data_IF_080789837332
#
_entry.id   IF_080789837332
#
_cell.length_a   1.000
_cell.length_b   1.000
_cell.length_c   1.000
_cell.angle_alpha   90.00
_cell.angle_beta   90.00
_cell.angle_gamma   90.00
#
_symmetry.space_group_name_H-M   'P 1'
#
loop_
_entity.id
_entity.type
_entity.pdbx_description
1 polymer ?
#
# COMPACT_ATOMS: atom_id res chain seq x y z
N UNK A 1 -36.12 34.39 -16.73
CA UNK A 1 -36.87 33.10 -16.93
C UNK A 1 -35.96 32.31 -16.08
N UNK A 2 -37.34 31.69 -15.11
CA UNK A 2 -36.76 30.84 -14.26
C UNK A 2 -36.56 29.36 -14.60
N UNK A 3 -35.93 28.41 -14.78
CA UNK A 3 -35.07 26.86 -15.20
C UNK A 3 -36.10 26.38 -14.04
N UNK A 4 -36.76 25.75 -13.96
CA UNK A 4 -37.42 24.68 -13.34
C UNK A 4 -36.14 23.49 -13.60
N UNK A 5 -35.42 23.25 -12.56
CA UNK A 5 -34.71 22.14 -12.29
C UNK A 5 -35.94 21.02 -11.86
N UNK A 6 -36.58 20.38 -12.73
CA UNK A 6 -37.26 19.21 -12.04
C UNK A 6 -36.06 18.26 -11.76
N UNK A 7 -36.97 17.89 -10.21
CA UNK A 7 -36.46 16.54 -9.36
C UNK A 7 -36.32 15.13 -10.08
N UNK A 8 -35.46 14.70 -10.07
CA UNK A 8 -35.49 13.06 -10.89
C UNK A 8 -36.44 12.41 -9.86
N UNK A 9 -37.50 12.07 -10.56
CA UNK A 9 -38.49 10.81 -10.12
C UNK A 9 -37.87 9.87 -9.52
N UNK A 10 -38.60 8.99 -8.39
CA UNK A 10 -38.61 8.41 -7.49
C UNK A 10 -38.15 6.97 -8.08
N UNK A 11 -38.44 6.82 -9.29
CA UNK A 11 -37.65 5.70 -10.45
C UNK A 11 -36.83 6.36 -11.43
N UNK A 12 -36.13 6.88 -10.95
CA UNK A 12 -34.97 7.28 -11.78
C UNK A 12 -33.89 6.98 -10.47
N UNK A 13 -34.10 7.11 -9.32
CA UNK A 13 -33.28 7.60 -8.16
C UNK A 13 -33.04 6.17 -8.18
N UNK A 14 -34.58 5.12 -8.19
CA UNK A 14 -34.00 3.73 -7.81
C UNK A 14 -33.16 2.74 -9.13
N UNK A 15 -33.65 3.01 -10.23
CA UNK A 15 -32.88 2.69 -11.26
C UNK A 15 -30.82 3.09 -11.20
N UNK A 16 -30.72 4.30 -10.77
CA UNK A 16 -29.27 5.02 -10.55
C UNK A 16 -28.58 4.08 -9.51
N UNK A 17 -29.15 4.34 -8.36
CA UNK A 17 -28.34 3.43 -7.33
C UNK A 17 -28.54 2.00 -7.47
N UNK A 18 -29.40 0.86 -8.15
CA UNK A 18 -29.29 -0.12 -8.90
C UNK A 18 -28.34 -0.07 -9.36
N UNK A 19 -28.00 0.36 -10.55
CA UNK A 19 -26.62 0.44 -11.53
C UNK A 19 -25.60 0.94 -10.53
N UNK A 20 -25.51 1.72 -9.29
CA UNK A 20 -24.49 2.02 -8.81
C UNK A 20 -24.22 0.54 -7.79
N UNK A 21 -25.04 -0.23 -7.36
CA UNK A 21 -25.00 -0.89 -6.63
C UNK A 21 -24.54 -2.49 -7.27
N UNK A 22 -24.89 -2.83 -8.18
CA UNK A 22 -24.75 -4.14 -9.24
C UNK A 22 -23.43 -4.40 -9.38
N UNK A 23 -22.55 -3.83 -9.84
CA UNK A 23 -20.94 -3.84 -10.00
C UNK A 23 -20.32 -4.95 -8.55
N UNK A 24 -20.91 -3.82 -7.43
CA UNK A 24 -20.43 -4.37 -6.31
C UNK A 24 -21.06 -5.91 -5.55
N UNK A 25 -22.49 -6.01 -5.89
CA UNK A 25 -23.35 -7.29 -5.62
C UNK A 25 -22.52 -8.40 -6.60
N UNK A 26 -22.43 -8.28 -8.16
CA UNK A 26 -21.61 -8.94 -8.95
C UNK A 26 -20.10 -9.13 -8.07
N UNK A 27 -19.02 -8.17 -8.01
CA UNK A 27 -18.21 -8.86 -7.17
C UNK A 27 -18.10 -9.23 -6.38
N UNK A 28 -18.91 -9.15 -5.23
CA UNK A 28 -19.35 -9.96 -3.62
C UNK A 28 -19.89 -11.09 -4.50
N UNK A 29 -20.41 -11.56 -5.08
CA UNK A 29 -21.06 -12.65 -5.83
C UNK A 29 -19.74 -13.64 -6.12
N UNK A 30 -19.11 -13.02 -6.72
CA UNK A 30 -17.89 -13.75 -7.61
C UNK A 30 -16.97 -14.09 -6.55
N UNK A 31 -16.91 -13.01 -5.68
CA UNK A 31 -14.93 -13.42 -4.52
C UNK A 31 -16.10 -14.39 -3.57
N UNK A 32 -17.35 -15.02 -3.22
CA UNK A 32 -18.15 -15.74 -2.76
C UNK A 32 -18.05 -17.13 -3.34
N UNK A 33 -17.97 -17.19 -5.16
CA UNK A 33 -18.24 -18.19 -5.33
C UNK A 33 -16.20 -18.67 -5.90
N UNK A 34 -15.85 -18.05 -6.14
CA UNK A 34 -14.10 -18.41 -6.42
C UNK A 34 -13.59 -18.19 -5.10
N UNK A 35 -13.64 -17.90 -4.26
CA UNK A 35 -12.86 -17.54 -2.75
C UNK A 35 -13.59 -17.91 -1.59
N UNK A 36 -15.03 -18.21 -1.57
CA UNK A 36 -15.61 -18.72 -0.42
C UNK A 36 -15.33 -16.96 0.17
N UNK A 37 -15.13 -16.18 0.16
CA UNK A 37 -15.79 -15.07 0.64
C UNK A 37 -16.73 -14.56 1.91
N UNK A 38 -16.46 -14.26 2.69
CA UNK A 38 -17.63 -13.95 3.94
C UNK A 38 -17.00 -12.30 4.56
N UNK A 39 -18.57 -12.48 4.99
CA UNK A 39 -18.25 -11.42 6.46
C UNK A 39 -18.58 -11.73 7.46
N UNK A 40 -17.93 -11.62 8.77
CA UNK A 40 -17.98 -11.67 9.62
C UNK A 40 -18.46 -10.69 11.15
N UNK A 41 -19.12 -10.58 11.79
CA UNK A 41 -19.26 -9.68 13.21
C UNK A 41 -19.64 -8.51 12.92
N UNK A 42 -20.77 -8.44 11.81
CA UNK A 42 -21.73 -7.03 11.52
C UNK A 42 -22.30 -6.77 12.52
N UNK A 43 -22.60 -7.42 13.41
CA UNK A 43 -23.24 -6.96 15.23
C UNK A 43 -22.39 -6.20 15.87
N UNK A 44 -20.90 -6.53 15.37
CA UNK A 44 -20.34 -5.60 16.14
C UNK A 44 -20.23 -4.19 16.19
N UNK A 45 -20.93 -3.74 15.01
CA UNK A 45 -21.16 -2.24 14.49
C UNK A 45 -21.76 -1.55 15.94
N UNK A 46 -21.51 -0.56 16.27
CA UNK A 46 -22.16 0.80 17.36
C UNK A 46 -23.10 0.89 16.80
N UNK A 47 -24.80 0.48 17.45
CA UNK A 47 -25.69 1.01 16.53
C UNK A 47 -26.19 2.20 17.06
N UNK A 48 -25.23 3.47 17.76
CA UNK A 48 -25.50 4.19 17.87
C UNK A 48 -24.24 5.03 18.44
N UNK A 49 -23.68 6.51 18.61
CA UNK A 49 -22.17 6.99 19.14
C UNK A 49 -21.40 7.39 18.00
N UNK A 50 -20.61 7.91 18.25
CA UNK A 50 -19.43 8.06 17.05
C UNK A 50 -18.35 7.12 16.79
N UNK A 51 -17.35 6.83 16.03
CA UNK A 51 -16.88 5.37 15.59
C UNK A 51 -15.93 5.79 14.95
N UNK A 52 -14.47 5.23 14.85
CA UNK A 52 -13.15 5.43 13.88
C UNK A 52 -13.78 4.00 13.08
N UNK A 53 -13.88 4.19 11.52
CA UNK A 53 -14.10 2.95 11.36
C UNK A 53 -12.44 2.46 10.52
N UNK A 54 -11.82 1.55 11.36
CA UNK A 54 -10.45 1.31 10.70
C UNK A 54 -10.51 0.12 9.77
N UNK A 55 -10.42 0.08 8.29
CA UNK A 55 -10.45 -0.34 7.13
C UNK A 55 -8.72 -1.03 6.96
N UNK A 56 -8.91 -1.98 6.39
CA UNK A 56 -7.29 -2.72 5.86
C UNK A 56 -7.50 -2.70 4.69
N UNK A 57 -6.18 -2.54 3.76
CA UNK A 57 -6.13 -3.20 2.36
C UNK A 57 -4.65 -3.50 1.86
N UNK A 58 -4.98 -4.73 1.99
CA UNK A 58 -3.87 -5.75 1.97
C UNK A 58 -3.47 -6.03 0.17
N UNK A 59 -4.61 -5.46 -0.44
CA UNK A 59 -4.33 -5.92 -2.00
C UNK A 59 -5.15 -4.84 -2.49
N UNK A 60 -4.96 -5.40 -4.10
CA UNK A 60 -5.78 -4.55 -4.93
C UNK A 60 -7.45 -5.34 -4.29
N UNK A 61 -7.32 -6.41 -3.98
CA UNK A 61 -8.60 -6.87 -3.39
C UNK A 61 -9.44 -6.36 -2.40
N UNK A 62 -8.43 -5.72 -1.31
CA UNK A 62 -8.81 -5.24 -0.15
C UNK A 62 -9.84 -3.90 -0.27
N UNK A 63 -8.83 -2.82 -1.19
CA UNK A 63 -9.31 -1.95 -2.07
C UNK A 63 -11.11 -1.74 -2.91
N UNK A 64 -11.23 -2.97 -2.92
CA UNK A 64 -12.74 -3.52 -3.88
C UNK A 64 -13.19 -3.60 -2.69
N UNK A 65 -12.70 -4.09 -1.24
CA UNK A 65 -13.73 -4.55 -0.31
C UNK A 65 -13.90 -3.20 0.88
N UNK A 66 -13.04 -2.39 0.12
CA UNK A 66 -13.30 -0.91 0.60
C UNK A 66 -14.59 -0.34 0.69
N UNK A 67 -15.00 -0.44 -0.82
CA UNK A 67 -16.17 -0.02 -1.44
C UNK A 67 -16.95 -0.93 -1.06
N UNK A 68 -16.83 -2.54 -0.65
CA UNK A 68 -18.31 -2.89 -0.24
C UNK A 68 -18.45 -2.55 1.01
N UNK A 69 -17.34 -2.16 1.92
CA UNK A 69 -17.87 -1.86 3.46
C UNK A 69 -18.54 -0.67 3.22
N UNK A 70 -18.52 0.23 2.87
CA UNK A 70 -19.13 1.55 2.23
C UNK A 70 -20.56 1.74 2.18
N UNK A 71 -20.87 0.56 1.01
CA UNK A 71 -21.86 0.28 0.15
C UNK A 71 -22.84 -0.62 0.74
N UNK A 72 -22.24 -1.83 1.58
CA UNK A 72 -23.23 -3.11 2.27
C UNK A 72 -22.90 -2.88 3.70
N UNK A 73 -21.75 -2.30 4.23
CA UNK A 73 -21.56 -2.47 5.83
C UNK A 73 -22.04 -1.05 6.68
N UNK A 74 -21.54 -0.45 5.76
CA UNK A 74 -21.77 0.84 7.25
C UNK A 74 -23.02 1.46 6.17
N UNK A 75 -23.26 1.25 5.02
CA UNK A 75 -24.43 2.09 4.43
C UNK A 75 -26.27 1.78 5.43
N UNK A 76 -26.62 1.03 6.05
CA UNK A 76 -27.72 1.06 7.23
C UNK A 76 -26.94 2.49 8.06
N UNK A 77 -25.66 2.54 8.59
CA UNK A 77 -25.81 3.74 9.27
C UNK A 77 -25.65 5.45 8.50
N UNK A 78 -25.10 5.42 7.56
CA UNK A 78 -24.95 6.79 6.42
C UNK A 78 -26.00 6.81 6.30
N UNK A 79 -27.69 5.99 5.63
CA UNK A 79 -28.81 6.24 5.52
C UNK A 79 -29.50 6.85 6.71
N UNK A 80 -28.83 6.77 7.72
CA UNK A 80 -29.33 7.36 9.14
C UNK A 80 -29.36 8.80 9.12
N UNK A 81 -28.62 9.44 8.29
CA UNK A 81 -27.94 11.01 8.03
C UNK A 81 -27.37 10.98 9.02
N UNK A 82 -26.23 10.03 9.62
CA UNK A 82 -25.01 10.30 10.36
C UNK A 82 -23.65 10.91 9.17
N UNK A 83 -23.36 11.95 9.89
CA UNK A 83 -22.24 12.82 9.59
C UNK A 83 -21.18 11.67 9.30
N UNK A 84 -20.23 12.25 7.99
CA UNK A 84 -19.17 10.64 7.67
C UNK A 84 -18.16 11.65 7.14
N UNK A 85 -16.37 11.13 7.55
CA UNK A 85 -15.31 11.50 6.39
C UNK A 85 -15.04 10.49 6.46
N UNK A 86 -14.44 10.48 5.07
CA UNK A 86 -13.65 9.21 4.48
C UNK A 86 -11.97 9.33 3.69
N UNK A 87 -11.34 9.21 4.31
CA UNK A 87 -10.17 9.26 3.81
C UNK A 87 -9.31 8.50 2.77
N UNK A 88 -9.10 9.10 1.37
CA UNK A 88 -8.71 7.95 -0.13
C UNK A 88 -7.22 8.40 -0.13
N UNK A 89 -7.01 7.83 -0.88
CA UNK A 89 -5.51 8.17 -1.37
C UNK A 89 -5.96 8.81 -2.56
N UNK A 90 -5.11 10.18 -2.61
CA UNK A 90 -5.18 10.66 -4.30
C UNK A 90 -5.57 10.13 -5.17
N UNK A 91 -4.93 9.48 -5.69
CA UNK A 91 -4.72 8.71 -7.06
C UNK A 91 -5.79 8.48 -7.39
N UNK A 92 -6.99 7.89 -6.33
CA UNK A 92 -8.48 7.22 -7.17
C UNK A 92 -8.94 8.34 -7.91
N UNK A 93 -8.87 9.90 -7.08
CA UNK A 93 -9.32 10.49 -7.79
C UNK A 93 -9.29 10.98 -9.19
N UNK A 94 -8.65 10.45 -10.03
CA UNK A 94 -8.06 10.51 -11.15
C UNK A 94 -9.43 9.62 -11.51
N UNK A 95 -9.85 8.84 -11.23
CA UNK A 95 -11.05 8.33 -11.88
C UNK A 95 -12.76 8.92 -11.66
N UNK A 96 -13.15 9.01 -12.98
CA UNK A 96 -14.24 10.33 -12.71
C UNK A 96 -15.21 9.69 -11.74
N UNK A 97 -15.14 8.36 -11.29
CA UNK A 97 -16.51 7.78 -10.41
C UNK A 97 -15.74 8.44 -8.96
N UNK A 98 -14.50 8.76 -8.51
CA UNK A 98 -14.80 8.90 -7.53
C UNK A 98 -14.15 10.41 -7.27
N UNK A 99 -13.88 11.05 -8.68
CA UNK A 99 -13.97 12.62 -8.37
C UNK A 99 -15.47 13.44 -7.75
N UNK A 100 -16.30 12.39 -8.43
CA UNK A 100 -17.95 13.08 -8.41
C UNK A 100 -18.48 11.99 -6.98
N UNK A 101 -18.01 11.61 -6.35
CA UNK A 101 -18.25 11.11 -4.64
C UNK A 101 -18.80 11.86 -3.46
N UNK A 102 -17.83 12.87 -3.89
CA UNK A 102 -18.94 14.26 -2.86
C UNK A 102 -19.96 14.70 -3.33
N UNK A 103 -20.56 14.62 -4.63
CA UNK A 103 -21.82 15.04 -4.85
C UNK A 103 -22.84 13.75 -4.23
N UNK A 104 -22.50 12.50 -4.06
CA UNK A 104 -22.90 11.55 -4.28
C UNK A 104 -23.22 10.49 -2.93
N UNK A 105 -22.08 10.67 -1.95
CA UNK A 105 -21.82 9.18 -1.17
C UNK A 105 -21.07 9.80 0.64
N UNK A 106 -20.95 11.41 0.57
CA UNK A 106 -19.99 11.49 1.94
C UNK A 106 -19.00 12.68 2.34
N UNK A 107 -18.28 12.96 2.94
CA UNK A 107 -17.02 14.06 3.04
C UNK A 107 -15.95 13.24 2.72
N UNK A 108 -15.42 13.44 1.80
CA UNK A 108 -14.27 12.70 1.00
C UNK A 108 -12.74 13.42 1.39
N UNK A 109 -11.53 12.98 1.76
CA UNK A 109 -10.26 13.90 1.83
C UNK A 109 -9.12 13.26 1.25
N UNK A 110 -8.63 13.33 0.48
CA UNK A 110 -7.37 12.97 -0.42
C UNK A 110 -6.38 12.88 0.98
N UNK A 111 -5.58 11.95 0.90
CA UNK A 111 -4.17 11.54 1.38
C UNK A 111 -3.54 12.29 0.62
N UNK A 112 -3.07 13.54 0.66
CA UNK A 112 -1.81 13.94 -0.03
C UNK A 112 -0.43 13.38 0.10
N UNK A 113 0.45 13.08 0.20
CA UNK A 113 2.26 12.50 0.12
C UNK A 113 2.31 14.50 0.42
N UNK A 114 3.39 13.92 1.59
CA UNK A 114 3.83 15.34 1.65
C UNK A 114 3.47 16.98 1.51
N UNK A 115 1.78 16.73 2.07
CA UNK A 115 1.40 18.06 2.21
C UNK A 115 0.73 18.16 3.88
N UNK A 116 1.26 18.26 4.72
CA UNK A 116 1.57 18.84 6.16
C UNK A 116 -0.30 19.57 6.63
N UNK A 117 0.04 20.68 5.20
CA UNK A 117 -1.48 21.29 5.80
C UNK A 117 -2.76 20.77 5.59
N UNK A 118 -3.03 19.98 4.46
CA UNK A 118 -3.96 19.34 3.60
C UNK A 118 -4.34 18.04 4.60
N UNK A 119 -3.57 17.62 5.32
CA UNK A 119 -3.17 16.16 5.74
C UNK A 119 -3.69 16.94 7.52
N UNK A 120 -3.32 18.04 8.27
CA UNK A 120 -3.66 18.58 9.29
C UNK A 120 -5.29 18.77 9.13
N UNK A 121 -5.81 19.35 7.79
CA UNK A 121 -7.32 20.02 8.07
C UNK A 121 -7.75 18.84 7.83
N UNK A 122 -7.75 17.74 7.27
CA UNK A 122 -8.15 16.63 7.04
C UNK A 122 -8.61 15.85 8.55
N UNK A 123 -7.23 15.61 9.05
CA UNK A 123 -7.62 15.14 10.85
C UNK A 123 -8.61 16.18 11.64
N UNK A 124 -8.21 17.53 11.30
CA UNK A 124 -9.46 18.41 12.08
C UNK A 124 -11.01 17.80 11.73
N UNK A 125 -11.43 17.84 10.06
CA UNK A 125 -12.37 17.78 9.70
C UNK A 125 -13.12 16.27 10.48
N UNK A 126 -12.09 15.29 10.62
CA UNK A 126 -12.30 13.99 11.25
C UNK A 126 -12.71 14.18 12.64
N UNK A 127 -12.14 14.80 12.89
CA UNK A 127 -11.97 15.60 15.00
C UNK A 127 -13.85 15.95 14.93
N UNK A 128 -13.73 16.77 14.17
CA UNK A 128 -15.09 17.95 14.27
C UNK A 128 -16.28 16.65 14.00
N UNK A 129 -16.25 15.66 13.15
CA UNK A 129 -17.16 14.45 12.35
C UNK A 129 -17.34 13.83 13.71
N UNK A 130 -16.49 12.97 14.40
CA UNK A 130 -16.18 12.18 15.88
C UNK A 130 -17.04 13.18 16.75
N UNK A 131 -17.05 14.82 17.38
CA UNK A 131 -17.36 15.82 18.00
C UNK A 131 -19.17 15.58 17.54
N UNK A 132 -19.53 15.18 16.74
CA UNK A 132 -20.90 15.66 16.15
C UNK A 132 -21.51 14.40 15.59
N UNK A 133 -21.16 13.11 16.51
CA UNK A 133 -21.67 11.60 16.60
C UNK A 133 -21.76 11.06 15.05
N UNK A 134 -20.21 11.46 14.74
CA UNK A 134 -20.18 11.00 12.87
C UNK A 134 -18.72 10.17 13.10
N UNK A 135 -19.28 9.66 11.60
CA UNK A 135 -18.04 8.37 11.32
C UNK A 135 -16.78 8.53 10.90
N UNK A 136 -15.52 8.56 11.41
CA UNK A 136 -14.71 8.66 10.59
C UNK A 136 -14.42 6.72 9.70
N UNK A 137 -14.47 7.06 8.86
CA UNK A 137 -13.47 5.68 7.94
C UNK A 137 -11.81 5.77 7.45
N UNK A 138 -10.84 5.34 7.61
CA UNK A 138 -9.46 5.80 7.72
C UNK A 138 -8.89 3.90 7.73
N UNK A 139 -7.79 4.24 6.50
CA UNK A 139 -6.83 3.18 6.60
C UNK A 139 -5.92 3.36 7.54
N UNK A 140 -5.25 2.86 8.53
CA UNK A 140 -3.79 3.22 9.25
C UNK A 140 -2.69 3.04 8.63
N UNK A 141 -2.85 2.17 7.73
CA UNK A 141 -1.57 1.28 7.32
C UNK A 141 -1.05 2.12 5.93
N UNK A 142 -2.15 3.02 5.35
CA UNK A 142 -1.65 4.22 4.35
C UNK A 142 -1.75 3.65 3.05
N UNK A 143 -1.02 2.36 3.22
CA UNK A 143 -1.00 1.79 1.40
C UNK A 143 -1.33 -0.01 1.81
N UNK A 144 -1.03 -0.67 0.25
CA UNK A 144 -1.60 -1.92 0.55
C UNK A 144 -0.20 -2.57 0.75
N UNK A 145 0.01 -3.60 1.43
CA UNK A 145 1.52 -4.61 1.74
C UNK A 145 2.03 -5.24 0.78
N UNK A 146 3.36 -4.98 0.67
CA UNK A 146 4.23 -5.87 -0.37
C UNK A 146 4.59 -6.90 -0.41
N UNK A 147 5.11 -7.49 0.86
CA UNK A 147 5.55 -8.65 1.11
C UNK A 147 4.46 -9.67 2.00
N UNK A 148 3.71 -8.84 2.08
CA UNK A 148 2.29 -9.03 3.40
C UNK A 148 2.52 -8.97 4.61
N UNK A 149 3.79 -7.97 4.95
CA UNK A 149 3.84 -7.78 5.87
C UNK A 149 3.18 -6.62 6.54
N UNK A 150 2.63 -6.30 8.03
CA UNK A 150 2.28 -4.70 7.86
C UNK A 150 2.89 -3.62 7.48
N UNK A 151 2.47 -2.72 6.70
CA UNK A 151 2.99 -1.47 6.54
C UNK A 151 2.86 -0.16 8.44
N UNK A 152 3.99 0.56 8.11
CA UNK A 152 3.46 0.87 9.31
C UNK A 152 2.57 1.84 9.93
N UNK A 153 1.85 1.87 10.81
CA UNK A 153 0.76 2.47 11.09
C UNK A 153 0.87 3.97 11.62
N UNK A 154 0.18 4.59 11.17
CA UNK A 154 -0.23 6.20 11.29
C UNK A 154 -0.51 6.72 12.17
N UNK A 155 -0.52 7.61 12.85
CA UNK A 155 -1.35 8.34 14.13
C UNK A 155 -2.28 8.63 13.96
N UNK A 156 -3.25 8.76 12.65
CA UNK A 156 -4.32 9.08 12.63
C UNK A 156 -5.55 8.98 13.28
N UNK A 157 -5.54 7.96 13.85
CA UNK A 157 -6.60 6.84 14.17
C UNK A 157 -6.75 6.63 15.58
N UNK A 158 -5.52 6.73 16.07
CA UNK A 158 -4.96 6.19 17.56
C UNK A 158 -4.78 8.21 17.75
N UNK A 159 -4.67 8.74 17.45
CA UNK A 159 -4.88 10.45 17.76
C UNK A 159 -6.37 10.82 17.66
N UNK A 160 -7.07 10.13 17.06
CA UNK A 160 -8.66 10.58 17.42
C UNK A 160 -9.78 9.86 17.89
N UNK A 161 -8.74 8.93 18.23
CA UNK A 161 -9.53 7.77 19.17
C UNK A 161 -9.50 8.62 20.53
N UNK A 162 -8.15 8.74 20.67
CA UNK A 162 -7.16 9.10 22.15
C UNK A 162 -8.36 10.84 22.30
N UNK A 163 -8.78 11.85 21.39
CA UNK A 163 -8.78 12.84 21.58
C UNK A 163 -10.46 13.38 21.29
N UNK A 164 -11.22 12.11 20.92
CA UNK A 164 -12.52 12.00 21.16
C UNK A 164 -13.06 11.19 22.47
N UNK A 165 -12.45 9.98 22.41
CA UNK A 165 -12.74 8.66 23.58
C UNK A 165 -13.40 8.10 22.55
N UNK A 166 -13.90 8.39 21.17
CA UNK A 166 -14.59 7.27 20.15
C UNK A 166 -13.49 6.01 19.82
N UNK A 167 -14.70 4.71 20.09
CA UNK A 167 -13.87 3.66 19.60
C UNK A 167 -13.19 3.31 18.13
N UNK A 168 -12.39 2.58 18.14
CA UNK A 168 -12.61 2.36 16.85
C UNK A 168 -13.07 0.89 16.57
N UNK A 169 -13.44 0.61 15.69
CA UNK A 169 -13.93 -0.52 15.28
C UNK A 169 -13.39 -0.73 13.66
N UNK A 170 -12.65 -2.09 14.16
CA UNK A 170 -11.67 -3.03 12.91
C UNK A 170 -12.39 -3.82 12.18
N UNK A 171 -12.40 -3.05 10.75
CA UNK A 171 -12.92 -3.73 9.93
C UNK A 171 -11.68 -4.51 8.57
N UNK A 172 -11.40 -5.62 9.08
CA UNK A 172 -10.13 -6.27 8.93
C UNK A 172 -10.25 -7.07 7.97
N UNK A 173 -9.90 -7.05 6.40
CA UNK A 173 -9.41 -8.03 5.65
C UNK A 173 -8.91 -9.16 6.04
N UNK A 174 -8.86 -10.14 6.12
CA UNK A 174 -7.79 -11.36 6.12
C UNK A 174 -6.71 -11.02 5.09
N UNK A 175 -5.36 -12.19 5.85
CA UNK A 175 -4.75 -11.85 4.99
C UNK A 175 -4.68 -12.28 3.24
N UNK A 176 -5.26 -13.30 3.47
CA UNK A 176 -5.81 -14.05 2.22
C UNK A 176 -6.15 -13.11 0.91
N UNK A 177 -6.63 -12.06 1.34
CA UNK A 177 -6.91 -10.83 0.00
C UNK A 177 -5.35 -10.81 -0.78
N UNK A 178 -3.91 -10.55 0.39
CA UNK A 178 -2.82 -10.45 -0.26
C UNK A 178 -2.29 -11.27 -0.34
N UNK A 179 -2.42 -13.04 -0.27
CA UNK A 179 -2.24 -14.05 -1.00
C UNK A 179 -2.94 -14.35 -2.11
N UNK A 180 -4.47 -13.60 -2.90
CA UNK A 180 -4.66 -14.04 -3.95
C UNK A 180 -4.09 -13.00 -4.80
N UNK A 181 -4.11 -11.57 -4.68
CA UNK A 181 -3.54 -10.68 -5.31
C UNK A 181 -2.46 -9.87 -4.80
N UNK A 182 -1.42 -10.22 -4.82
CA UNK A 182 -0.14 -9.44 -4.29
C UNK A 182 0.12 -8.28 -5.35
N UNK A 183 0.75 -7.23 -4.84
CA UNK A 183 1.02 -5.89 -5.75
C UNK A 183 1.92 -5.94 -6.70
N UNK A 184 2.86 -7.68 -6.93
CA UNK A 184 3.86 -7.98 -7.83
C UNK A 184 3.24 -8.78 -8.35
N UNK A 185 2.26 -8.87 -8.12
CA UNK A 185 1.83 -9.79 -9.13
C UNK A 185 0.35 -9.56 -10.22
N UNK A 186 0.55 -9.45 -11.19
CA UNK A 186 -0.25 -9.04 -12.47
C UNK A 186 -1.74 -9.47 -12.57
N UNK A 187 -2.25 -10.62 -12.11
CA UNK A 187 -3.43 -11.36 -12.28
C UNK A 187 -3.89 -11.82 -10.78
N UNK A 188 -4.44 -12.02 -10.30
CA UNK A 188 -5.52 -12.39 -9.16
C UNK A 188 -5.21 -14.09 -9.89
N UNK A 189 -4.78 -14.82 -8.43
CA UNK A 189 -4.81 -16.23 -8.47
C UNK A 189 -6.14 -17.33 -8.26
N UNK A 190 -6.01 -17.84 -9.14
CA UNK A 190 -7.57 -17.97 -9.17
C UNK A 190 -7.99 -19.22 -8.03
N UNK A 191 -6.99 -19.46 -6.95
CA UNK A 191 -7.41 -20.27 -5.67
C UNK A 191 -7.19 -19.44 -4.54
N UNK A 192 -7.82 -19.43 -3.17
CA UNK A 192 -7.63 -18.75 -2.11
C UNK A 192 -8.81 -18.35 -1.40
N UNK A 193 -8.62 -18.05 -0.68
CA UNK A 193 -9.69 -17.60 0.90
C UNK A 193 -9.94 -16.48 1.46
N UNK A 194 -10.55 -15.67 1.83
CA UNK A 194 -10.53 -14.56 2.66
C UNK A 194 -11.29 -14.28 2.86
N UNK A 195 -11.44 -13.22 4.11
CA UNK A 195 -13.11 -13.14 4.68
C UNK A 195 -12.77 -11.55 5.20
N UNK A 196 -13.70 -10.98 5.78
CA UNK A 196 -13.86 -9.18 5.93
C UNK A 196 -14.26 -9.57 7.76
N UNK A 197 -13.59 -9.73 8.87
CA UNK A 197 -14.04 -9.35 10.29
C UNK A 197 -14.09 -7.99 10.40
N UNK A 198 -15.04 -8.00 10.99
CA UNK A 198 -15.28 -6.82 11.63
C UNK A 198 -15.46 -7.27 13.39
N UNK A 199 -14.50 -6.23 14.01
CA UNK A 199 -14.28 -7.24 15.07
C UNK A 199 -15.01 -6.23 16.44
N UNK A 200 -14.86 -6.67 17.61
CA UNK A 200 -15.12 -5.97 18.66
C UNK A 200 -14.69 -4.25 18.68
N UNK A 201 -15.27 -3.16 18.69
CA UNK A 201 -14.69 -1.78 19.13
C UNK A 201 -13.78 -1.85 19.97
N UNK A 202 -12.44 -1.40 19.93
CA UNK A 202 -11.37 -0.86 20.28
C UNK A 202 -11.35 0.19 21.06
N UNK A 203 -12.22 0.53 22.62
CA UNK A 203 -11.42 1.65 23.06
C UNK A 203 -10.22 1.96 23.89
N UNK A 204 -9.67 2.94 23.61
CA UNK A 204 -8.26 3.35 23.94
C UNK A 204 -8.09 4.20 24.77
N UNK A 205 -9.49 4.71 25.03
CA UNK A 205 -9.09 5.50 26.24
C UNK A 205 -10.99 5.60 27.04
N UNK A 206 -10.93 5.74 28.12
CA UNK A 206 -12.00 6.14 28.89
C UNK A 206 -12.81 7.22 28.68
N UNK A 207 -12.17 8.34 28.23
CA UNK A 207 -12.23 9.80 28.22
C UNK A 207 -11.35 10.54 27.37
N UNK A 208 -12.10 11.51 26.15
CA UNK A 208 -11.05 12.20 25.81
C UNK A 208 -9.80 13.20 26.37
N UNK A 209 -8.62 12.94 26.03
CA UNK A 209 -7.74 13.71 26.62
C UNK A 209 -7.34 14.89 26.00
N UNK A 210 -7.58 16.35 26.75
CA UNK A 210 -6.85 17.64 26.38
C UNK A 210 -5.61 17.35 25.29
N UNK A 211 -4.95 17.04 25.69
CA UNK A 211 -3.56 16.72 25.27
C UNK A 211 -2.54 15.22 25.01
N UNK A 212 -2.30 15.15 23.69
CA UNK A 212 -1.66 13.71 23.19
C UNK A 212 -0.77 13.69 23.20
N UNK A 213 0.33 13.08 23.89
CA UNK A 213 1.89 13.02 23.76
C UNK A 213 2.36 11.87 22.84
N UNK A 214 3.46 11.41 22.75
CA UNK A 214 4.16 10.78 21.60
C UNK A 214 3.96 9.76 22.34
N UNK A 215 4.51 9.38 23.68
CA UNK A 215 4.17 8.12 24.23
C UNK A 215 2.40 7.66 24.28
N UNK A 216 1.41 8.78 24.18
CA UNK A 216 0.37 7.97 24.31
C UNK A 216 -0.01 7.46 22.85
N UNK A 217 0.74 7.91 21.80
CA UNK A 217 0.36 7.64 20.27
C UNK A 217 1.33 6.35 20.50
N UNK A 218 2.51 5.83 20.71
CA UNK A 218 3.23 4.62 20.64
C UNK A 218 2.37 3.56 21.62
N UNK A 219 2.21 3.99 22.47
CA UNK A 219 1.27 2.56 23.44
C UNK A 219 -0.07 2.32 22.73
N UNK A 220 -0.82 3.46 22.45
CA UNK A 220 -1.73 3.21 21.27
C UNK A 220 -1.98 2.27 20.04
N UNK A 221 -1.23 2.61 19.56
CA UNK A 221 -0.70 1.91 18.17
C UNK A 221 -0.15 0.30 18.47
N UNK A 222 0.43 0.17 19.44
CA UNK A 222 0.81 -1.20 20.01
C UNK A 222 -0.41 -1.98 20.27
N UNK A 223 -1.43 -1.39 21.02
CA UNK A 223 -2.79 -2.07 21.23
C UNK A 223 -3.35 -1.88 19.77
N UNK A 224 -3.41 -1.29 18.90
CA UNK A 224 -4.19 -1.66 17.48
C UNK A 224 -3.35 -2.74 17.02
N UNK A 225 -1.82 -2.62 17.01
CA UNK A 225 -1.02 -3.59 16.32
C UNK A 225 -1.58 -4.61 16.26
N UNK A 226 -1.29 -5.00 17.58
CA UNK A 226 -1.87 -6.38 18.53
C UNK A 226 -3.48 -6.86 18.31
N UNK A 227 -4.21 -6.44 18.05
CA UNK A 227 -5.72 -6.55 17.69
C UNK A 227 -5.65 -6.72 16.60
N UNK A 228 -4.65 -5.72 15.15
CA UNK A 228 -4.29 -6.32 13.93
C UNK A 228 -3.88 -7.65 13.53
N UNK A 229 -2.87 -8.19 14.18
CA UNK A 229 -1.97 -9.24 13.87
C UNK A 229 -3.05 -10.72 14.14
N UNK A 230 -3.88 -10.30 15.29
CA UNK A 230 -4.60 -11.56 15.81
C UNK A 230 -5.27 -12.13 14.59
N UNK A 231 -6.82 -10.58 14.09
CA UNK A 231 -7.81 -10.87 13.25
C UNK A 231 -6.99 -10.77 11.59
N UNK A 232 -6.16 -9.97 11.70
CA UNK A 232 -5.72 -10.31 10.23
C UNK A 232 -4.69 -11.42 9.75
N UNK A 233 -3.80 -12.32 10.49
CA UNK A 233 -3.33 -13.10 10.38
C UNK A 233 -3.79 -14.39 11.05
N UNK A 234 -4.82 -14.20 12.08
CA UNK A 234 -5.19 -15.46 12.75
C UNK A 234 -4.71 -15.75 13.76
N UNK A 235 -4.48 -17.04 14.29
CA UNK A 235 -4.33 -17.36 15.66
C UNK A 235 -3.25 -17.57 16.11
N UNK A 236 -2.09 -17.40 14.78
CA UNK A 236 -0.68 -17.50 15.18
C UNK A 236 0.22 -16.30 14.95
N UNK A 237 -0.66 -15.37 14.96
CA UNK A 237 -0.68 -13.92 14.21
C UNK A 237 0.58 -14.09 12.70
N UNK A 238 1.53 -12.82 12.61
CA UNK A 238 2.32 -12.47 11.62
C UNK A 238 3.42 -13.62 11.43
N UNK A 239 3.97 -14.29 13.07
CA UNK A 239 5.01 -15.06 13.03
C UNK A 239 4.50 -16.43 12.67
N UNK A 240 3.43 -16.93 12.92
CA UNK A 240 2.54 -18.30 12.46
C UNK A 240 2.02 -17.94 11.19
N UNK A 241 1.71 -16.68 10.82
CA UNK A 241 1.78 -16.67 8.80
C UNK A 241 3.05 -16.76 8.56
N UNK A 242 4.32 -16.34 8.76
CA UNK A 242 5.32 -16.33 7.83
C UNK A 242 5.68 -17.94 8.04
N UNK A 243 5.61 -18.42 8.99
CA UNK A 243 6.09 -20.03 9.40
C UNK A 243 7.55 -20.17 9.70
N UNK A 244 8.13 -21.45 10.21
CA UNK A 244 9.64 -21.77 10.59
C UNK A 244 10.30 -21.41 9.12
N UNK A 245 11.35 -21.49 9.24
CA UNK A 245 12.53 -21.92 8.16
C UNK A 245 12.80 -23.47 8.06
N UNK A 246 13.03 -23.91 6.97
CA UNK A 246 13.37 -25.09 7.12
C UNK A 246 14.40 -25.33 6.35
N UNK A 247 15.54 -27.17 6.51
CA UNK A 247 16.25 -26.94 5.41
C UNK A 247 15.73 -28.50 5.03
N UNK A 248 15.77 -28.58 3.85
CA UNK A 248 15.40 -30.19 3.42
C UNK A 248 14.16 -30.31 4.34
N UNK A 249 13.26 -29.98 4.39
CA UNK A 249 12.10 -30.44 5.55
C UNK A 249 11.99 -30.24 7.32
N UNK A 250 13.37 -30.15 7.36
CA UNK A 250 13.76 -30.07 9.00
C UNK A 250 13.63 -28.33 9.51
N UNK A 251 13.19 -27.88 10.38
CA UNK A 251 13.28 -26.88 11.12
C UNK A 251 14.42 -26.39 11.18
N UNK A 252 14.97 -25.09 11.03
CA UNK A 252 16.06 -24.53 11.23
C UNK A 252 16.39 -23.65 12.63
N UNK A 253 16.65 -23.78 13.30
CA UNK A 253 16.31 -22.78 14.68
C UNK A 253 17.83 -21.61 14.60
N UNK A 254 18.64 -22.34 13.85
CA UNK A 254 19.79 -21.45 14.05
C UNK A 254 19.39 -19.81 13.05
N UNK A 255 20.41 -18.94 13.25
CA UNK A 255 20.25 -17.59 11.99
C UNK A 255 20.57 -18.48 10.86
N UNK A 256 20.06 -18.31 10.11
CA UNK A 256 20.32 -18.20 8.90
C UNK A 256 21.24 -17.56 7.86
N UNK A 257 22.73 -17.26 8.00
CA UNK A 257 23.36 -16.97 7.19
C UNK A 257 23.89 -17.16 5.75
N UNK A 258 23.26 -15.84 4.77
CA UNK A 258 23.80 -16.12 3.76
C UNK A 258 24.96 -15.06 3.12
N UNK A 259 26.03 -15.96 2.64
CA UNK A 259 27.00 -15.18 2.77
C UNK A 259 27.55 -15.26 0.95
N UNK A 260 27.60 -13.62 0.97
CA UNK A 260 27.53 -13.25 -0.99
C UNK A 260 28.97 -14.37 -1.54
N UNK A 261 28.97 -14.78 -2.46
CA UNK A 261 30.27 -15.18 -3.47
C UNK A 261 31.70 -14.03 -2.87
N UNK A 262 32.25 -14.90 -2.96
CA UNK A 262 33.94 -14.05 -2.37
C UNK A 262 34.18 -13.30 -3.78
N UNK A 263 33.61 -13.71 -5.23
CA UNK A 263 33.62 -13.58 -6.48
C UNK A 263 32.34 -12.79 -6.49
N UNK A 264 31.59 -11.53 -6.86
CA UNK A 264 30.51 -11.41 -6.90
C UNK A 264 30.52 -11.00 -8.96
N UNK A 265 29.45 -11.53 -9.35
CA UNK A 265 28.91 -11.84 -10.38
C UNK A 265 29.23 -10.66 -11.26
N UNK A 266 28.96 -10.95 -12.25
CA UNK A 266 29.35 -10.05 -13.45
C UNK A 266 28.08 -9.45 -13.70
N UNK A 267 28.50 -8.26 -13.64
CA UNK A 267 26.44 -6.82 -13.66
C UNK A 267 25.98 -7.91 -14.58
N UNK A 268 24.42 -7.66 -14.64
CA UNK A 268 23.06 -8.37 -15.55
C UNK A 268 22.55 -7.04 -16.01
N UNK A 269 22.40 -6.63 -17.08
CA UNK A 269 21.72 -5.80 -17.94
C UNK A 269 20.31 -5.64 -17.15
N UNK A 270 19.77 -4.38 -16.91
CA UNK A 270 18.76 -4.56 -16.74
C UNK A 270 17.57 -5.08 -17.21
N UNK A 271 16.91 -6.16 -17.09
CA UNK A 271 15.80 -6.68 -17.48
C UNK A 271 14.69 -5.62 -18.55
N UNK A 272 14.55 -6.03 -20.02
CA UNK A 272 13.84 -5.01 -21.14
C UNK A 272 12.33 -5.96 -20.55
N UNK A 273 11.77 -6.17 -19.50
CA UNK A 273 10.83 -6.36 -18.96
C UNK A 273 9.67 -5.45 -18.37
N UNK A 274 8.63 -5.28 -18.87
CA UNK A 274 7.48 -4.27 -17.80
C UNK A 274 7.53 -4.64 -16.64
N UNK A 275 7.78 -3.30 -16.04
CA UNK A 275 7.64 -4.11 -14.84
C UNK A 275 6.58 -4.71 -13.75
N UNK A 276 5.05 -4.69 -14.64
CA UNK A 276 4.29 -5.47 -14.43
C UNK A 276 4.23 -7.00 -14.69
N UNK A 277 5.50 -7.58 -15.28
CA UNK A 277 5.70 -9.01 -16.07
C UNK A 277 7.01 -8.98 -14.76
N UNK A 278 7.20 -8.89 -14.31
CA UNK A 278 8.49 -8.78 -13.13
C UNK A 278 8.12 -10.08 -12.04
N UNK A 279 6.59 -10.00 -11.48
CA UNK A 279 6.27 -10.96 -10.72
C UNK A 279 7.05 -10.70 -9.63
N UNK A 280 7.17 -11.22 -8.83
CA UNK A 280 7.92 -11.30 -7.07
C UNK A 280 9.66 -10.47 -7.09
N UNK A 281 10.13 -10.62 -8.82
CA UNK A 281 11.46 -9.87 -8.99
C UNK A 281 11.17 -8.29 -8.32
N UNK A 282 9.89 -8.14 -8.46
CA UNK A 282 9.86 -6.28 -8.23
C UNK A 282 10.02 -6.12 -6.63
N UNK A 283 10.01 -6.78 -5.92
CA UNK A 283 9.79 -7.28 -4.22
C UNK A 283 11.31 -7.99 -4.15
N UNK A 284 11.84 -8.45 -4.69
CA UNK A 284 13.32 -9.09 -4.56
C UNK A 284 13.81 -8.67 -5.86
N UNK A 285 13.98 -6.95 -5.69
CA UNK A 285 14.87 -6.32 -6.68
C UNK A 285 16.04 -6.78 -6.46
N UNK A 286 17.07 -7.90 -5.59
CA UNK A 286 18.16 -8.12 -5.62
C UNK A 286 18.01 -9.93 -5.58
N UNK A 287 18.84 -10.28 -6.32
CA UNK A 287 19.24 -12.06 -5.70
C UNK A 287 19.49 -12.10 -3.87
N UNK A 288 19.03 -12.80 -3.28
CA UNK A 288 19.33 -12.49 -1.45
C UNK A 288 20.41 -13.86 -1.49
N UNK A 289 20.83 -14.09 -2.53
CA UNK A 289 22.06 -15.27 -2.13
C UNK A 289 23.19 -14.57 -2.87
N UNK A 290 23.21 -13.92 -4.13
CA UNK A 290 24.80 -13.69 -4.59
C UNK A 290 24.15 -11.71 -4.81
N UNK A 291 23.22 -11.23 -4.15
CA UNK A 291 23.28 -9.48 -4.17
C UNK A 291 23.71 -8.93 -5.32
N UNK A 292 23.23 -9.96 -6.29
CA UNK A 292 23.00 -9.02 -8.09
C UNK A 292 21.86 -8.50 -8.33
N UNK A 293 21.50 -7.47 -8.52
CA UNK A 293 20.63 -6.10 -8.77
C UNK A 293 19.83 -6.68 -9.92
N UNK A 294 18.81 -6.82 -10.12
CA UNK A 294 18.06 -7.21 -11.34
C UNK A 294 18.27 -8.64 -11.68
N UNK A 295 18.96 -9.42 -11.13
CA UNK A 295 19.26 -10.97 -11.51
C UNK A 295 18.28 -11.64 -11.15
N UNK A 296 16.81 -11.44 -10.77
CA UNK A 296 16.09 -12.63 -10.34
C UNK A 296 14.98 -12.28 -11.31
N UNK A 297 14.74 -13.37 -12.36
CA UNK A 297 13.72 -13.84 -13.08
C UNK A 297 12.26 -14.73 -13.06
N UNK A 298 11.13 -14.64 -12.71
CA UNK A 298 10.11 -15.11 -11.96
C UNK A 298 9.24 -15.85 -12.97
N UNK A 299 9.06 -17.19 -13.19
CA UNK A 299 8.90 -18.07 -14.14
C UNK A 299 7.35 -18.52 -13.92
N UNK A 300 6.35 -18.12 -14.48
CA UNK A 300 4.81 -18.33 -14.13
C UNK A 300 4.08 -18.90 -15.26
N UNK A 301 4.48 -20.66 -15.25
CA UNK A 301 3.35 -21.68 -16.05
C UNK A 301 2.15 -21.91 -15.86
N UNK A 302 1.14 -21.31 -16.38
CA UNK A 302 -0.12 -21.93 -16.34
C UNK A 302 -0.69 -22.84 -15.65
N UNK A 303 0.60 -23.80 -15.60
CA UNK A 303 -0.25 -25.44 -15.27
C UNK A 303 1.04 -26.02 -14.21
N UNK A 304 1.70 -25.89 -13.92
CA UNK A 304 3.21 -25.50 -13.70
C UNK A 304 3.75 -25.12 -12.15
N UNK A 305 4.25 -25.48 -11.50
CA UNK A 305 4.92 -24.68 -10.41
C UNK A 305 5.58 -23.14 -10.66
N UNK A 306 5.36 -22.49 -9.74
CA UNK A 306 6.53 -21.39 -10.41
C UNK A 306 7.85 -21.58 -9.69
N UNK A 307 8.48 -20.89 -10.67
CA UNK A 307 10.19 -21.23 -10.68
C UNK A 307 10.60 -19.33 -10.85
N UNK A 308 11.54 -18.83 -9.76
CA UNK A 308 12.37 -18.47 -9.85
C UNK A 308 13.66 -18.39 -10.24
N UNK A 309 14.33 -17.71 -10.76
CA UNK A 309 15.84 -18.00 -10.63
C UNK A 309 16.74 -16.99 -10.66
N UNK A 310 18.18 -16.84 -10.76
CA UNK A 310 18.99 -15.62 -10.69
C UNK A 310 20.00 -16.30 -11.41
N UNK A 311 19.48 -15.25 -12.24
CA UNK A 311 20.78 -15.14 -13.89
C UNK A 311 22.13 -14.84 -13.73
N UNK A 312 22.44 -14.25 -12.35
CA UNK A 312 24.05 -14.16 -12.21
C UNK A 312 24.46 -15.22 -11.75
N UNK A 313 24.09 -15.78 -10.61
CA UNK A 313 25.09 -17.39 -9.81
C UNK A 313 24.18 -18.38 -9.96
N UNK A 314 23.06 -18.44 -10.83
CA UNK A 314 22.38 -19.43 -11.21
C UNK A 314 21.09 -20.06 -10.48
N UNK A 315 21.17 -19.68 -9.35
CA UNK A 315 20.33 -19.98 -8.25
C UNK A 315 19.22 -20.30 -8.82
N UNK A 316 18.04 -21.58 -8.70
CA UNK A 316 16.93 -21.68 -8.68
C UNK A 316 16.05 -21.93 -7.16
N UNK A 317 15.28 -21.22 -7.39
CA UNK A 317 14.12 -21.72 -6.49
C UNK A 317 12.53 -22.48 -7.07
N UNK A 318 12.05 -23.01 -6.23
CA UNK A 318 10.42 -23.20 -6.31
C UNK A 318 9.36 -22.13 -5.45
N UNK A 319 9.26 -21.79 -6.29
CA UNK A 319 8.14 -20.76 -5.62
C UNK A 319 6.98 -21.36 -5.49
N UNK A 320 6.17 -21.42 -4.51
CA UNK A 320 4.38 -21.14 -4.22
C UNK A 320 4.37 -21.00 -3.04
N UNK A 321 2.70 -20.72 -3.33
CA UNK A 321 1.65 -20.43 -2.68
C UNK A 321 1.71 -21.50 -1.34
N UNK A 322 1.52 -21.09 -0.02
CA UNK A 322 0.94 -21.78 0.76
C UNK A 322 -0.26 -21.18 1.14
N UNK A 323 -1.76 -21.40 1.18
CA UNK A 323 -2.73 -20.62 1.69
C UNK A 323 -2.86 -20.90 3.34
N UNK A 324 -3.44 -19.74 3.51
CA UNK A 324 -3.09 -18.94 4.69
C UNK A 324 -1.83 -19.33 5.86
N UNK A 325 -0.82 -19.20 4.66
CA UNK A 325 0.71 -18.73 5.38
C UNK A 325 1.21 -17.77 4.08
N UNK A 326 2.57 -17.24 4.43
CA UNK A 326 3.07 -16.74 3.47
C UNK A 326 3.44 -17.63 2.19
N UNK A 327 4.44 -17.08 0.89
CA UNK A 327 4.54 -17.42 -0.19
C UNK A 327 5.70 -18.34 -0.04
N UNK A 328 6.37 -18.94 -0.39
CA UNK A 328 7.67 -19.90 0.13
C UNK A 328 8.25 -20.45 -1.03
N UNK A 329 9.93 -19.81 -1.03
CA UNK A 329 10.60 -19.99 -1.62
C UNK A 329 11.75 -21.36 -1.59
N UNK A 330 11.96 -22.65 -1.43
CA UNK A 330 12.85 -23.46 -1.65
C UNK A 330 13.87 -23.20 -2.54
N UNK A 331 15.16 -23.50 -2.17
CA UNK A 331 16.32 -23.36 -3.29
C UNK A 331 16.46 -24.96 -3.64
N UNK A 332 16.32 -25.22 -5.35
CA UNK A 332 16.53 -26.16 -5.64
C UNK A 332 18.08 -26.37 -6.27
N UNK A 333 18.50 -25.30 -6.40
CA UNK A 333 19.58 -25.41 -7.39
C UNK A 333 20.88 -23.88 -6.50
N UNK A 334 21.64 -23.91 -6.69
CA UNK A 334 22.92 -23.02 -5.77
C UNK A 334 23.59 -23.59 -5.06
N UNK A 335 24.63 -22.49 -4.85
CA UNK A 335 25.43 -22.70 -3.42
C UNK A 335 24.66 -23.84 -2.57
N UNK A 336 26.05 -24.81 -2.00
CA UNK A 336 25.55 -26.03 -1.16
C UNK A 336 25.30 -25.81 0.09
N UNK A 337 25.61 -24.64 0.35
CA UNK A 337 24.89 -24.17 1.50
C UNK A 337 23.90 -23.89 2.16
N UNK A 338 22.92 -23.29 1.22
CA UNK A 338 21.62 -22.77 1.10
C UNK A 338 20.47 -24.06 0.29
N UNK A 339 20.97 -25.24 -0.74
CA UNK A 339 20.46 -25.76 -1.20
C UNK A 339 19.54 -26.74 -0.13
N UNK A 340 17.83 -26.69 -0.62
CA UNK A 340 16.84 -27.50 -0.03
C UNK A 340 16.86 -26.37 1.29
N UNK A 341 17.36 -25.00 1.40
CA UNK A 341 16.46 -24.31 2.16
C UNK A 341 15.27 -23.40 1.93
N UNK A 342 14.41 -23.65 2.54
CA UNK A 342 13.15 -23.18 1.91
C UNK A 342 12.49 -22.24 3.21
N UNK A 343 12.35 -21.24 2.79
CA UNK A 343 11.33 -19.73 3.82
C UNK A 343 10.53 -19.21 3.14
N UNK A 344 9.72 -18.54 3.77
CA UNK A 344 8.76 -17.20 3.67
C UNK A 344 9.36 -16.44 2.39
N UNK A 345 8.40 -15.72 1.74
CA UNK A 345 9.45 -14.43 0.97
C UNK A 345 9.29 -13.24 1.64
N UNK A 346 8.60 -13.06 2.89
CA UNK A 346 8.62 -12.10 3.50
C UNK A 346 10.25 -12.04 4.07
N UNK A 347 10.65 -13.30 4.37
CA UNK A 347 12.15 -13.54 5.71
C UNK A 347 12.90 -13.18 4.33
N UNK A 348 12.84 -13.65 2.72
CA UNK A 348 14.34 -13.67 2.03
C UNK A 348 14.02 -12.17 1.77
N UNK A 349 12.94 -11.25 1.67
CA UNK A 349 12.91 -9.91 1.54
C UNK A 349 14.02 -9.18 2.41
N UNK A 350 13.43 -9.80 3.84
CA UNK A 350 14.17 -8.94 5.17
C UNK A 350 15.94 -9.41 4.54
N UNK A 351 16.43 -10.96 4.26
CA UNK A 351 17.51 -11.36 4.22
C UNK A 351 18.06 -10.19 3.15
N UNK A 352 17.84 -9.96 2.54
CA UNK A 352 17.89 -9.34 1.08
C UNK A 352 18.16 -7.51 1.16
N UNK A 353 17.19 -7.43 1.92
CA UNK A 353 17.40 -5.83 2.55
C UNK A 353 18.55 -5.75 3.53
N UNK A 354 18.85 -6.92 4.27
CA UNK A 354 19.55 -6.71 5.57
C UNK A 354 21.41 -6.48 5.06
N UNK A 355 21.82 -5.66 5.37
CA UNK A 355 23.18 -5.01 4.96
C UNK A 355 23.44 -4.28 3.91
N UNK A 356 22.09 -4.19 3.10
CA UNK A 356 22.29 -3.40 1.87
C UNK A 356 22.28 -1.68 1.57
N UNK A 357 23.55 -1.61 1.52
CA UNK A 357 24.43 -0.51 0.89
C UNK A 357 24.27 0.18 -0.70
N UNK A 358 23.75 0.78 -1.19
CA UNK A 358 23.94 1.07 -2.40
C UNK A 358 25.47 1.79 -2.74
N UNK A 359 25.92 1.19 -3.85
CA UNK A 359 27.09 1.14 -4.05
C UNK A 359 27.02 2.33 -5.50
N UNK A 360 27.99 3.65 -5.64
CA UNK A 360 27.92 4.84 -6.18
C UNK A 360 27.93 3.85 -7.53
N UNK A 361 27.20 4.41 -8.66
CA UNK A 361 27.77 3.98 -10.10
C UNK A 361 28.00 5.02 -10.90
N UNK A 362 28.45 4.80 -11.98
CA UNK A 362 29.22 6.14 -13.22
C UNK A 362 28.13 5.97 -13.98
N UNK A 363 27.67 7.81 -14.27
CA UNK A 363 27.18 8.06 -14.87
C UNK A 363 27.51 9.21 -16.03
N UNK A 364 27.28 8.80 -17.43
CA UNK A 364 27.89 10.13 -18.17
C UNK A 364 26.94 11.01 -18.37
N UNK A 365 27.52 12.26 -19.04
CA UNK A 365 26.65 13.05 -19.74
C UNK A 365 25.75 14.05 -18.60
N UNK A 366 26.35 14.24 -16.83
CA UNK A 366 25.67 14.84 -16.05
C UNK A 366 26.75 15.39 -14.96
N UNK A 367 26.63 16.73 -14.72
CA UNK A 367 27.52 17.42 -13.83
C UNK A 367 27.26 17.33 -12.64
N UNK A 368 28.19 16.98 -11.86
CA UNK A 368 28.30 16.52 -10.34
C UNK A 368 28.76 17.69 -9.30
N UNK A 369 28.11 17.87 -8.55
CA UNK A 369 29.04 18.46 -7.23
C UNK A 369 29.97 17.85 -6.79
N UNK A 370 30.93 18.47 -6.29
CA UNK A 370 31.97 17.89 -5.64
C UNK A 370 31.64 16.87 -4.10
N UNK A 371 31.88 15.43 -4.66
CA UNK A 371 31.64 14.29 -3.60
C UNK A 371 30.49 14.16 -3.28
N UNK A 372 29.67 14.49 -4.76
CA UNK A 372 28.58 13.73 -5.45
C UNK A 372 28.21 12.35 -5.57
N UNK A 373 27.80 11.25 -5.80
CA UNK A 373 27.89 10.28 -5.83
C UNK A 373 26.15 9.92 -6.01
N UNK A 374 26.23 8.87 -7.57
CA UNK A 374 25.00 8.60 -8.02
C UNK A 374 25.24 6.97 -7.14
N UNK A 375 23.43 7.22 -6.79
CA UNK A 375 23.19 5.91 -6.58
C UNK A 375 21.74 4.74 -7.58
N UNK A 376 21.34 5.56 -7.89
CA UNK A 376 20.26 5.25 -9.21
C UNK A 376 20.17 6.10 -10.55
N UNK A 377 20.00 5.17 -11.66
CA UNK A 377 19.76 5.96 -12.76
C UNK A 377 17.87 5.26 -13.10
N UNK A 378 17.49 6.07 -13.67
CA UNK A 378 15.91 5.73 -14.67
C UNK A 378 15.90 6.47 -15.49
N UNK A 379 15.78 5.49 -16.36
CA UNK A 379 15.34 6.08 -18.13
C UNK A 379 13.97 6.49 -17.92
N UNK A 380 13.31 7.14 -19.31
CA UNK A 380 12.04 7.20 -19.50
C UNK A 380 10.83 7.69 -18.03
N UNK A 381 11.80 8.29 -17.08
CA UNK A 381 10.71 8.99 -15.87
C UNK A 381 9.93 10.42 -16.56
N UNK A 382 9.02 10.18 -16.25
CA UNK A 382 7.63 11.15 -16.26
C UNK A 382 7.82 12.09 -15.19
N UNK A 383 8.26 13.56 -15.51
CA UNK A 383 7.63 14.37 -13.97
C UNK A 383 6.55 15.23 -14.12
N UNK A 384 5.75 15.00 -13.19
CA UNK A 384 4.60 15.15 -13.08
C UNK A 384 4.29 15.69 -11.67
N UNK A 385 4.55 17.52 -11.78
CA UNK A 385 3.97 18.46 -10.65
C UNK A 385 2.80 18.67 -10.22
N UNK A 386 1.88 18.90 -9.22
CA UNK A 386 0.89 19.17 -8.32
C UNK A 386 0.36 20.65 -9.44
N UNK A 387 -1.05 20.61 -9.73
CA UNK A 387 -1.20 21.64 -10.14
C UNK A 387 -1.66 22.94 -8.67
N UNK A 388 -1.81 23.93 -8.89
CA UNK A 388 -0.65 25.05 -9.36
C UNK A 388 0.41 24.27 -9.20
N UNK A 389 1.79 24.45 -10.64
CA UNK A 389 2.79 24.34 -10.31
C UNK A 389 3.85 25.73 -10.32
N UNK A 390 4.87 26.28 -9.99
CA UNK A 390 5.56 27.61 -10.40
C UNK A 390 6.42 26.61 -12.32
N UNK A 391 6.74 25.49 -11.93
CA UNK A 391 7.33 24.75 -13.41
C UNK A 391 6.55 24.81 -14.37
N UNK A 392 5.56 25.28 -14.06
CA UNK A 392 4.44 25.73 -15.29
C UNK A 392 4.48 26.76 -16.04
N UNK A 393 4.60 28.09 -14.90
CA UNK A 393 4.35 29.40 -14.69
C UNK A 393 6.02 30.05 -15.05
N UNK A 394 6.70 29.50 -15.94
CA UNK A 394 8.15 30.31 -16.33
C UNK A 394 8.88 30.33 -15.12
N UNK A 395 9.16 28.83 -14.24
CA UNK A 395 9.98 29.02 -13.55
C UNK A 395 11.37 28.30 -14.49
N UNK A 396 12.70 29.66 -14.15
CA UNK A 396 13.72 29.33 -15.12
C UNK A 396 14.66 28.81 -14.22
N UNK A 397 14.77 28.39 -12.99
CA UNK A 397 15.69 27.87 -12.08
C UNK A 397 15.90 26.45 -12.40
N UNK A 398 17.42 26.00 -12.28
CA UNK A 398 17.78 24.47 -12.16
C UNK A 398 16.97 23.83 -11.04
N UNK A 399 17.16 24.31 -9.83
CA UNK A 399 16.94 23.63 -8.54
C UNK A 399 15.36 24.45 -8.25
N UNK A 400 14.48 23.31 -7.96
CA UNK A 400 12.88 22.60 -8.00
C UNK A 400 12.35 24.08 -6.94
N UNK A 401 11.48 24.61 -7.23
CA UNK A 401 10.37 25.78 -6.60
C UNK A 401 10.32 24.70 -5.31
N UNK A 402 10.59 24.97 -4.23
CA UNK A 402 10.35 24.88 -2.12
C UNK A 402 9.00 25.28 -2.10
N UNK A 403 8.47 26.06 -2.52
CA UNK A 403 7.18 26.67 -1.96
C UNK A 403 6.12 25.83 -3.02
N UNK A 404 5.53 25.37 -2.57
CA UNK A 404 4.36 24.75 -2.75
C UNK A 404 2.88 25.63 -2.76
N UNK A 405 1.83 25.58 -3.48
CA UNK A 405 0.97 26.60 -3.60
C UNK A 405 0.02 25.86 -2.19
N UNK A 406 -0.53 27.25 -1.77
CA UNK A 406 -1.99 26.99 -0.59
C UNK A 406 -2.78 25.87 -0.56
N UNK A 407 -2.81 25.67 -2.15
CA UNK A 407 -3.96 24.80 -3.00
C UNK A 407 -3.27 24.23 -4.04
N UNK A 408 -3.63 22.66 -3.42
CA UNK A 408 -3.00 21.74 -4.69
C UNK A 408 -4.70 21.48 -5.29
N UNK A 409 -4.68 21.21 -6.74
CA UNK A 409 -5.61 20.73 -7.21
C UNK A 409 -5.10 19.05 -7.39
N UNK A 410 -6.38 18.70 -6.54
CA UNK A 410 -6.00 16.95 -5.87
C UNK A 410 -6.56 16.16 -7.31
N UNK A 411 -5.54 15.03 -7.38
CA UNK A 411 -5.29 14.23 -8.66
C UNK A 411 -5.09 14.85 -10.32
N UNK A 412 -4.88 16.32 -10.26
CA UNK A 412 -4.76 17.11 -11.31
C UNK A 412 -2.69 16.98 -11.31
N UNK A 413 -2.53 16.44 -12.10
CA UNK A 413 -0.97 16.81 -12.45
C UNK A 413 -0.78 16.40 -13.93
N UNK A 414 0.07 17.43 -14.43
CA UNK A 414 0.23 17.62 -15.66
C UNK A 414 2.04 16.96 -15.78
N UNK A 415 2.14 16.61 -16.91
CA UNK A 415 3.32 15.95 -17.43
C UNK A 415 3.90 16.87 -18.33
N UNK A 416 5.02 17.11 -17.45
CA UNK A 416 6.45 18.42 -18.08
C UNK A 416 7.71 17.12 -19.11
N UNK A 417 6.90 15.83 -19.50
CA UNK A 417 7.64 14.87 -20.54
C UNK A 417 8.09 14.14 -19.58
N UNK A 418 8.61 13.16 -20.58
CA UNK A 418 9.48 11.94 -19.76
C UNK A 418 11.19 12.61 -20.11
N UNK A 419 12.04 12.14 -19.45
CA UNK A 419 13.25 11.91 -18.86
C UNK A 419 14.41 11.29 -17.82
N UNK A 420 15.52 11.83 -17.69
CA UNK A 420 16.17 11.05 -17.09
C UNK A 420 16.20 11.06 -15.39
N UNK A 421 16.06 10.76 -14.67
CA UNK A 421 16.24 10.29 -13.34
C UNK A 421 17.36 9.96 -12.70
N UNK A 422 17.86 10.89 -11.93
CA UNK A 422 19.05 10.17 -11.28
C UNK A 422 18.97 10.70 -9.73
N UNK A 423 19.00 9.89 -8.99
CA UNK A 423 19.55 9.65 -7.21
C UNK A 423 20.76 9.72 -6.70
N UNK A 424 20.80 10.76 -6.37
CA UNK A 424 22.24 11.05 -6.01
C UNK A 424 22.51 11.26 -4.15
N UNK A 425 23.61 10.93 -3.41
CA UNK A 425 23.92 12.02 -2.33
C UNK A 425 23.61 13.03 -2.11
N UNK A 426 23.15 14.42 -2.50
CA UNK A 426 22.74 15.29 -2.92
C UNK A 426 21.49 15.78 -3.30
N UNK A 427 20.98 15.21 -4.47
CA UNK A 427 19.81 15.38 -4.66
C UNK A 427 18.90 14.75 -5.39
N UNK A 428 17.72 14.69 -5.89
CA UNK A 428 17.30 13.94 -7.54
C UNK A 428 17.49 14.59 -8.70
N UNK A 429 17.74 14.81 -9.28
CA UNK A 429 18.24 15.10 -10.42
C UNK A 429 17.18 14.59 -11.81
N UNK A 430 15.92 15.53 -12.60
CA UNK A 430 15.34 15.11 -13.01
C UNK A 430 15.63 15.99 -14.89
N UNK A 431 16.23 15.31 -15.51
CA UNK A 431 16.67 15.72 -17.07
C UNK A 431 15.79 15.37 -17.71
N UNK A 432 14.89 16.54 -18.31
CA UNK A 432 14.20 15.89 -19.70
C UNK A 432 14.61 16.69 -21.12
N UNK A 433 13.88 16.48 -22.25
CA UNK A 433 14.81 17.20 -23.09
C UNK A 433 14.52 18.56 -23.48
N UNK A 434 14.42 20.07 -22.55
CA UNK A 434 14.26 20.90 -22.98
C UNK A 434 15.02 21.32 -21.27
N UNK A 435 15.02 21.18 -20.18
CA UNK A 435 15.44 21.35 -19.09
C UNK A 435 15.84 20.14 -18.12
N UNK A 436 16.80 20.75 -16.94
CA UNK A 436 16.97 19.83 -16.02
C UNK A 436 16.28 20.36 -14.54
N UNK A 437 15.80 19.90 -13.69
CA UNK A 437 15.36 19.90 -12.40
C UNK A 437 16.39 19.35 -10.84
N UNK A 438 16.76 20.02 -10.26
CA UNK A 438 17.18 19.60 -8.89
C UNK A 438 16.42 19.82 -8.34
N UNK A 439 16.24 18.31 -6.87
CA UNK A 439 15.35 18.35 -5.79
C UNK A 439 16.26 18.06 -4.69
N UNK A 440 17.16 18.74 -4.03
CA UNK A 440 17.56 18.79 -3.14
C UNK A 440 17.81 18.31 -1.68
N UNK A 441 18.26 17.05 -1.45
CA UNK A 441 17.86 16.45 0.27
C UNK A 441 17.58 17.26 1.49
N UNK A 442 18.86 18.15 1.13
CA UNK A 442 19.03 19.40 2.27
C UNK A 442 18.15 20.19 2.33
N UNK A 443 17.06 20.62 2.88
CA UNK A 443 16.53 22.07 3.57
C UNK A 443 16.44 21.93 4.64
#
# INVERSE_FOLDING_TARGET
MSEKQEAPGRGYNRLKAALTEAPWAMANGLAKLLYGFRTEGIDNLPSDGPYIVWITEPSLIGMIIGGYVSIKVLKPELDKGTDNVSFFHEELFRLAYFRNLENTAGKYRPLVPHSAPQLSKGILDGYRVLLNNGIVIHNPQGDATWDGRPTAFGRIAAWLALRTAAPIVPILSSIGCYEIWPRWQRLPSRKGRFRLCIDEPLELTDRPLDRVTDQDLEEANARILEHFEQSHYGPGGLAGWIGPVLRAGVEVTEPVQLHPPLTQPAAIPPPNTKVSKLGVAQLLWQCPVCRTNGALVHRRPIFRREKVSCQACGTLWDFCRKPGRDFRMEVLEGPPEVVGLDMSLSTWYEHMKRNFSPEPIQVDGVELLPGEEVYLEAQDVTLSPYLPNSLFEGWAEREAPKKQADRLEIANWESMGEGRLLVTSHRALWQGMMREIDFLWNE
#
